data_IF_555545754923
#
_entry.id   IF_555545754923
#
_cell.length_a   1.000
_cell.length_b   1.000
_cell.length_c   1.000
_cell.angle_alpha   90.00
_cell.angle_beta   90.00
_cell.angle_gamma   90.00
#
_symmetry.space_group_name_H-M   'P 1'
#
loop_
_entity.id
_entity.type
_entity.pdbx_description
1 polymer ?
#
# COMPACT_ATOMS: atom_id res chain seq x y z
N UNK A 1 60.06 19.01 54.04
CA UNK A 1 60.43 18.70 52.73
C UNK A 1 59.17 18.24 52.09
N UNK A 2 58.10 19.20 52.06
CA UNK A 2 56.87 17.94 51.37
C UNK A 2 56.47 18.83 50.22
N UNK A 3 56.13 17.79 49.42
CA UNK A 3 55.98 17.55 47.78
C UNK A 3 54.90 17.78 47.76
N UNK A 4 54.02 18.58 46.74
CA UNK A 4 52.63 19.20 46.64
C UNK A 4 52.20 18.51 45.37
N UNK A 5 51.98 17.31 45.25
CA UNK A 5 51.65 16.90 43.77
C UNK A 5 49.69 17.40 43.44
N UNK A 6 50.14 18.06 42.61
CA UNK A 6 48.80 18.85 42.00
C UNK A 6 48.27 18.02 41.03
N UNK A 7 46.63 16.92 40.95
CA UNK A 7 46.42 16.46 39.90
C UNK A 7 45.19 17.41 39.15
N UNK A 8 45.60 17.83 38.20
CA UNK A 8 44.88 18.49 37.13
C UNK A 8 43.63 17.45 36.42
N UNK A 9 42.45 17.83 36.80
CA UNK A 9 41.46 17.17 36.70
C UNK A 9 41.02 17.93 35.06
N UNK A 10 41.43 16.90 33.90
CA UNK A 10 40.96 17.45 32.92
C UNK A 10 39.74 17.15 32.19
N UNK A 11 38.53 18.49 32.49
CA UNK A 11 37.33 17.94 32.50
C UNK A 11 37.08 17.80 30.88
N UNK A 12 37.21 16.74 29.99
CA UNK A 12 36.73 16.39 28.96
C UNK A 12 34.83 16.99 28.42
N UNK A 13 34.80 18.19 28.01
CA UNK A 13 33.18 18.48 27.57
C UNK A 13 33.45 18.03 26.72
N UNK A 14 32.57 16.81 26.35
CA UNK A 14 31.88 16.57 25.45
C UNK A 14 30.93 16.86 24.36
N UNK A 15 31.34 17.38 23.39
CA UNK A 15 30.71 18.11 22.68
C UNK A 15 29.25 17.86 22.85
N UNK A 16 28.34 18.34 22.10
CA UNK A 16 26.99 17.75 21.88
C UNK A 16 26.52 16.99 21.08
N UNK A 17 26.76 15.76 21.05
CA UNK A 17 26.35 15.35 20.17
C UNK A 17 25.30 15.87 19.19
N UNK A 18 25.65 16.53 17.95
CA UNK A 18 24.23 16.99 16.82
C UNK A 18 23.69 15.87 16.54
N UNK A 19 22.52 15.75 16.70
CA UNK A 19 21.52 14.94 16.30
C UNK A 19 21.15 15.12 14.88
N UNK A 20 21.68 14.06 14.03
CA UNK A 20 21.36 13.77 12.73
C UNK A 20 19.22 14.03 12.54
N UNK A 21 19.35 15.10 11.60
CA UNK A 21 17.85 15.24 11.60
C UNK A 21 17.72 14.63 9.81
N UNK A 22 17.26 13.55 9.84
CA UNK A 22 16.11 12.77 8.61
C UNK A 22 15.15 13.69 8.43
N UNK A 23 14.96 14.29 7.62
CA UNK A 23 13.47 15.19 6.70
C UNK A 23 13.01 14.07 5.73
N UNK A 24 11.99 14.03 5.68
CA UNK A 24 10.72 13.46 5.00
C UNK A 24 10.32 14.13 4.37
N UNK A 25 9.76 14.23 2.86
CA UNK A 25 9.03 15.01 2.23
C UNK A 25 7.66 14.16 1.96
N UNK A 26 6.39 14.66 2.31
CA UNK A 26 5.34 14.23 1.56
C UNK A 26 4.75 14.74 0.17
N UNK A 27 4.87 14.39 -0.80
CA UNK A 27 4.41 15.20 -2.39
C UNK A 27 3.25 14.07 -2.93
N UNK A 28 2.00 14.76 -2.95
CA UNK A 28 0.82 14.36 -3.33
C UNK A 28 0.38 15.65 -4.77
N UNK A 29 0.43 14.56 -5.50
CA UNK A 29 -0.79 15.16 -6.45
C UNK A 29 -2.17 14.54 -6.51
N UNK A 30 -2.77 16.14 -6.23
CA UNK A 30 -4.39 15.31 -5.88
C UNK A 30 -5.10 15.18 -6.88
N UNK A 31 -5.85 14.20 -6.91
CA UNK A 31 -6.97 13.60 -8.25
C UNK A 31 -8.18 14.13 -8.27
N UNK A 32 -8.77 14.92 -9.05
CA UNK A 32 -10.41 15.12 -9.15
C UNK A 32 -10.96 14.29 -8.82
N UNK A 33 -12.00 14.44 -7.53
CA UNK A 33 -12.45 12.61 -7.10
C UNK A 33 -13.47 12.70 -7.83
N UNK A 34 -14.40 11.78 -8.78
CA UNK A 34 -15.68 11.15 -8.83
C UNK A 34 -16.58 12.19 -8.18
N UNK A 35 -18.02 12.76 -8.59
CA UNK A 35 -18.86 13.28 -7.54
C UNK A 35 -19.36 12.27 -6.47
N UNK A 36 -19.55 12.43 -5.25
CA UNK A 36 -19.99 12.16 -4.35
C UNK A 36 -21.28 11.84 -4.43
N UNK A 37 -21.82 10.00 -4.51
CA UNK A 37 -22.99 9.84 -4.35
C UNK A 37 -23.53 9.73 -3.01
N UNK A 38 -24.72 10.20 -2.82
CA UNK A 38 -25.38 10.73 -1.74
C UNK A 38 -25.33 9.60 -0.47
N UNK A 39 -24.64 8.34 -0.76
CA UNK A 39 -24.71 7.32 0.21
C UNK A 39 -23.29 7.14 0.30
N UNK A 40 -22.38 7.25 -0.10
CA UNK A 40 -21.15 7.55 -0.25
C UNK A 40 -20.15 8.04 0.90
N UNK A 41 -19.22 8.09 1.83
CA UNK A 41 -18.36 8.77 2.24
C UNK A 41 -17.82 9.68 1.41
N UNK A 42 -17.18 10.68 1.93
CA UNK A 42 -16.28 11.30 0.65
C UNK A 42 -14.56 11.11 1.49
N UNK A 43 -13.89 10.73 0.09
CA UNK A 43 -12.64 10.31 0.60
C UNK A 43 -12.07 11.97 1.07
N UNK A 44 -11.64 11.39 2.21
CA UNK A 44 -10.96 12.33 3.31
C UNK A 44 -9.67 13.22 2.25
N UNK A 45 -9.52 14.56 2.21
CA UNK A 45 -8.47 14.81 1.65
C UNK A 45 -6.95 15.13 2.56
N UNK A 46 -7.35 14.33 3.44
CA UNK A 46 -5.64 14.38 4.02
C UNK A 46 -5.78 12.85 3.95
N UNK A 47 -5.87 11.82 3.39
CA UNK A 47 -5.85 10.81 2.85
C UNK A 47 -4.15 10.12 2.61
N UNK A 48 -3.68 10.01 3.67
CA UNK A 48 -2.08 9.26 3.75
C UNK A 48 -1.75 10.02 4.42
N UNK A 49 -1.98 11.27 4.25
CA UNK A 49 -0.96 12.28 4.87
C UNK A 49 -0.99 12.51 6.26
N UNK A 50 -2.79 11.81 6.95
CA UNK A 50 -2.95 11.85 8.33
C UNK A 50 -1.69 10.46 8.66
N UNK A 51 -1.88 9.63 8.25
CA UNK A 51 -1.17 8.56 7.92
C UNK A 51 0.62 8.32 8.34
N UNK A 52 1.06 9.49 7.44
CA UNK A 52 2.37 10.39 7.46
C UNK A 52 2.65 10.73 9.12
N UNK A 53 1.96 11.82 8.72
CA UNK A 53 2.09 12.34 10.18
C UNK A 53 1.78 11.56 11.94
N UNK A 54 0.78 10.76 11.64
CA UNK A 54 1.14 9.62 12.77
C UNK A 54 2.39 9.07 13.19
N UNK A 55 2.73 8.24 11.79
CA UNK A 55 3.99 7.87 11.77
C UNK A 55 5.35 8.63 12.01
N UNK A 56 5.38 9.88 11.83
CA UNK A 56 6.22 10.90 12.38
C UNK A 56 6.18 11.13 13.90
N UNK A 57 4.93 10.84 14.14
CA UNK A 57 4.62 10.85 15.73
C UNK A 57 5.62 9.88 16.62
N UNK A 58 5.32 8.59 15.96
CA UNK A 58 5.83 7.47 16.53
C UNK A 58 7.02 7.24 16.34
N UNK A 59 7.85 7.38 14.88
CA UNK A 59 9.28 7.31 15.07
C UNK A 59 9.93 8.83 16.00
N UNK A 60 9.92 9.77 16.00
CA UNK A 60 10.21 11.13 17.23
C UNK A 60 10.21 10.68 18.46
N UNK A 61 8.65 9.36 18.77
CA UNK A 61 8.99 8.52 20.50
C UNK A 61 10.36 7.98 20.43
N UNK A 62 10.72 6.85 19.34
CA UNK A 62 11.71 6.66 19.36
C UNK A 62 13.22 7.36 19.27
N UNK A 63 12.80 8.02 18.22
CA UNK A 63 14.12 9.30 18.26
C UNK A 63 14.91 9.73 19.33
N UNK A 64 13.99 10.19 20.30
CA UNK A 64 14.27 10.50 21.79
C UNK A 64 15.09 9.68 22.71
N UNK A 65 14.67 8.41 22.56
CA UNK A 65 16.09 7.50 22.82
C UNK A 65 17.36 7.15 22.30
N UNK A 66 17.47 7.22 20.85
CA UNK A 66 18.18 6.87 20.06
C UNK A 66 19.39 8.22 19.45
N UNK A 67 18.96 8.91 20.16
CA UNK A 67 19.32 10.59 19.90
C UNK A 67 19.39 11.20 18.56
N UNK A 68 18.18 10.33 17.64
CA UNK A 68 17.50 10.91 16.24
C UNK A 68 16.75 11.99 16.03
N UNK A 69 16.33 13.06 15.41
CA UNK A 69 15.26 14.04 14.71
C UNK A 69 15.30 13.86 13.42
N UNK A 70 13.62 13.91 13.74
CA UNK A 70 12.51 13.72 12.06
C UNK A 70 11.98 15.09 12.28
N UNK A 71 11.93 15.35 10.62
CA UNK A 71 11.36 16.53 10.21
C UNK A 71 10.27 15.97 8.81
N UNK A 72 9.66 16.56 9.19
CA UNK A 72 8.36 16.28 7.55
C UNK A 72 8.24 17.60 7.27
N UNK A 73 7.69 18.04 5.65
CA UNK A 73 7.56 18.84 4.68
C UNK A 73 6.55 18.60 4.12
N UNK A 74 4.93 19.35 4.20
CA UNK A 74 4.44 18.82 3.15
C UNK A 74 4.01 19.33 2.00
N UNK A 75 4.12 18.72 1.40
CA UNK A 75 3.92 19.63 -0.47
C UNK A 75 2.66 19.04 -1.06
N UNK A 76 1.45 19.70 -1.18
CA UNK A 76 0.55 18.67 -1.82
C UNK A 76 -0.31 20.23 -3.27
N UNK A 77 -0.05 19.03 -4.13
CA UNK A 77 -0.26 19.62 -5.39
C UNK A 77 -1.88 19.46 -5.97
N UNK A 78 -2.52 20.72 -6.17
CA UNK A 78 -3.67 20.36 -6.85
C UNK A 78 -3.85 19.60 -8.18
N UNK A 79 -5.06 19.08 -8.43
CA UNK A 79 -5.21 18.36 -9.58
C UNK A 79 -4.80 19.20 -10.89
N UNK A 80 -5.02 20.38 -10.99
CA UNK A 80 -5.23 21.44 -12.22
C UNK A 80 -3.60 21.77 -12.40
N UNK A 81 -2.78 21.80 -11.31
CA UNK A 81 -1.29 22.23 -11.19
C UNK A 81 -0.05 21.84 -11.50
N UNK A 82 1.25 22.44 -12.30
CA UNK A 82 2.27 21.29 -12.15
C UNK A 82 2.80 20.73 -11.06
N UNK A 83 2.93 18.99 -11.18
CA UNK A 83 3.04 18.63 -10.43
C UNK A 83 4.67 18.44 -10.51
N UNK A 84 5.27 17.84 -11.35
CA UNK A 84 6.73 18.11 -11.97
C UNK A 84 7.21 19.34 -11.46
N UNK A 85 6.76 20.31 -11.80
CA UNK A 85 7.64 21.54 -11.57
C UNK A 85 7.52 21.58 -9.63
N UNK A 86 6.63 21.35 -9.51
CA UNK A 86 6.45 21.27 -7.46
C UNK A 86 7.48 20.19 -7.48
N UNK A 87 7.15 19.12 -7.88
CA UNK A 87 8.69 18.36 -7.19
C UNK A 87 10.13 18.58 -7.76
N UNK A 88 10.39 19.31 -8.71
CA UNK A 88 11.89 19.45 -9.23
C UNK A 88 12.08 20.57 -7.60
N UNK A 89 11.00 21.89 -7.40
CA UNK A 89 11.10 22.28 -6.60
C UNK A 89 11.65 22.10 -4.74
N UNK A 90 10.99 20.98 -4.92
CA UNK A 90 10.82 19.94 -3.51
C UNK A 90 12.51 19.47 -3.64
N UNK A 91 12.61 18.99 -4.51
CA UNK A 91 14.14 18.22 -4.62
C UNK A 91 15.52 19.24 -4.86
N UNK A 92 15.11 20.51 -5.72
CA UNK A 92 16.21 21.10 -5.10
C UNK A 92 15.91 22.42 -3.95
N UNK A 93 15.33 22.12 -3.41
CA UNK A 93 15.52 22.00 -2.08
C UNK A 93 15.64 21.40 -0.90
N UNK A 94 16.33 20.29 -1.59
CA UNK A 94 17.23 19.04 -0.79
C UNK A 94 16.38 18.12 -0.26
N UNK A 95 14.98 17.71 -1.08
CA UNK A 95 14.67 16.55 -0.39
C UNK A 95 15.24 15.10 -0.69
N UNK A 96 15.47 14.28 0.06
CA UNK A 96 16.26 13.03 -0.10
C UNK A 96 15.41 11.98 0.06
N UNK A 97 14.58 11.87 0.70
CA UNK A 97 13.46 10.86 1.23
C UNK A 97 11.91 11.37 0.63
N UNK A 98 11.02 10.86 -0.05
CA UNK A 98 9.49 10.94 -0.48
C UNK A 98 8.79 10.30 -0.07
N UNK A 99 7.91 10.14 0.32
CA UNK A 99 6.64 9.87 0.53
C UNK A 99 5.30 10.16 -0.63
N UNK A 100 5.08 9.28 -1.97
CA UNK A 100 4.41 9.95 -2.49
C UNK A 100 3.30 9.30 -2.70
N UNK A 101 2.06 10.24 -3.06
CA UNK A 101 1.19 9.99 -3.10
C UNK A 101 0.62 10.57 -4.68
N UNK A 102 0.49 10.02 -5.73
CA UNK A 102 0.10 10.59 -7.22
C UNK A 102 -0.08 9.31 -8.06
N UNK A 103 -0.79 9.50 -9.07
CA UNK A 103 -1.11 9.06 -10.53
C UNK A 103 -0.31 8.46 -10.99
N UNK A 104 -0.08 6.90 -11.20
CA UNK A 104 1.60 6.34 -11.86
C UNK A 104 2.12 6.69 -12.83
N UNK A 105 1.40 7.89 -13.86
CA UNK A 105 2.44 8.51 -14.74
C UNK A 105 2.90 9.91 -14.37
N UNK A 106 2.31 10.31 -13.42
CA UNK A 106 3.23 11.39 -12.16
C UNK A 106 3.91 10.45 -11.79
N UNK A 107 4.01 9.78 -11.12
CA UNK A 107 5.08 8.93 -9.88
C UNK A 107 6.51 8.29 -11.19
N UNK A 108 6.07 8.11 -12.10
CA UNK A 108 7.36 7.48 -13.47
C UNK A 108 7.70 8.93 -13.51
N UNK A 109 6.82 9.73 -14.18
CA UNK A 109 7.31 10.93 -14.55
C UNK A 109 8.78 12.05 -13.17
N UNK A 110 8.35 11.82 -12.16
CA UNK A 110 8.93 12.16 -10.69
C UNK A 110 10.48 11.11 -10.50
N UNK A 111 10.26 9.83 -11.18
CA UNK A 111 11.27 8.93 -10.58
C UNK A 111 12.62 9.05 -11.83
N UNK A 112 11.84 9.33 -13.23
CA UNK A 112 12.86 9.54 -14.29
C UNK A 112 13.59 10.76 -14.44
N UNK A 113 13.41 11.66 -13.17
CA UNK A 113 13.92 13.04 -13.03
C UNK A 113 15.00 12.64 -12.96
N UNK A 114 16.16 13.31 -13.95
CA UNK A 114 17.92 12.89 -13.08
C UNK A 114 17.95 13.79 -11.62
N UNK A 115 17.44 14.90 -11.39
CA UNK A 115 17.33 15.41 -10.12
C UNK A 115 16.57 13.98 -8.62
N UNK A 116 16.08 13.42 -9.39
CA UNK A 116 15.41 12.37 -8.48
C UNK A 116 16.26 11.00 -7.99
N UNK A 117 17.36 11.14 -9.30
CA UNK A 117 18.40 9.67 -9.39
C UNK A 117 18.66 8.85 -7.82
N UNK A 118 19.27 10.09 -7.20
CA UNK A 118 19.59 9.50 -5.67
C UNK A 118 18.94 9.66 -4.77
N UNK A 119 17.38 9.67 -5.06
CA UNK A 119 16.49 9.91 -3.89
C UNK A 119 15.63 8.66 -3.42
N UNK A 120 15.73 8.50 -2.28
CA UNK A 120 14.76 6.78 -1.79
C UNK A 120 13.15 7.57 -1.93
N UNK A 121 12.32 7.35 -3.03
CA UNK A 121 10.97 7.42 -3.11
C UNK A 121 10.55 6.23 -2.85
N UNK A 122 9.32 6.46 -1.63
CA UNK A 122 8.03 5.90 -1.55
C UNK A 122 6.78 5.87 -1.77
N UNK A 123 6.61 4.68 -2.52
CA UNK A 123 4.86 4.92 -2.85
C UNK A 123 4.42 4.25 -2.51
N UNK A 124 3.40 5.08 -1.55
CA UNK A 124 2.23 5.22 -1.15
C UNK A 124 0.58 4.70 -1.36
N UNK A 125 0.75 4.86 -2.62
CA UNK A 125 -0.74 5.05 -3.03
C UNK A 125 -1.13 4.10 -4.50
N UNK A 126 -0.22 3.89 -5.43
CA UNK A 126 -0.28 2.69 -6.77
C UNK A 126 -0.19 1.40 -6.30
N UNK A 127 -1.46 0.92 -6.94
CA UNK A 127 -1.64 -0.81 -6.61
C UNK A 127 -1.34 -1.41 -7.99
N UNK A 128 -0.88 -0.61 -9.19
CA UNK A 128 -0.75 -0.77 -10.43
C UNK A 128 0.49 -2.05 -10.35
N UNK A 129 0.36 -3.12 -10.83
CA UNK A 129 1.54 -4.37 -11.45
C UNK A 129 2.73 -4.03 -12.12
N UNK A 130 2.70 -3.22 -13.36
CA UNK A 130 3.34 -2.58 -14.31
C UNK A 130 4.52 -1.88 -13.79
N UNK A 131 4.00 -1.39 -12.74
CA UNK A 131 5.16 -0.53 -11.88
C UNK A 131 5.74 -1.52 -10.59
N UNK A 132 5.56 -2.80 -10.44
CA UNK A 132 6.81 -3.68 -10.22
C UNK A 132 6.91 -5.11 -11.07
N UNK A 133 7.11 -4.44 -12.53
CA UNK A 133 7.17 -5.29 -13.67
C UNK A 133 8.26 -4.46 -14.50
N UNK A 134 7.52 -4.18 -15.82
CA UNK A 134 8.61 -3.97 -16.96
C UNK A 134 8.58 -1.88 -16.52
N UNK A 135 7.87 -1.23 -16.14
CA UNK A 135 7.79 0.09 -15.06
C UNK A 135 8.22 0.08 -14.38
N UNK A 136 8.67 -0.57 -13.85
CA UNK A 136 10.01 -0.54 -12.27
C UNK A 136 11.03 0.83 -12.23
N UNK A 137 11.19 1.23 -11.18
CA UNK A 137 12.11 2.19 -11.23
C UNK A 137 12.97 1.68 -9.79
N UNK A 138 14.25 2.08 -9.93
CA UNK A 138 15.42 1.17 -8.96
C UNK A 138 15.38 1.91 -7.86
N UNK A 139 14.75 3.56 -7.72
CA UNK A 139 14.54 4.50 -6.54
C UNK A 139 13.19 4.49 -6.09
N UNK A 140 12.64 3.68 -6.25
CA UNK A 140 11.17 3.52 -6.16
C UNK A 140 10.61 2.48 -5.27
N UNK A 141 10.06 2.13 -3.83
CA UNK A 141 9.95 1.33 -3.40
C UNK A 141 8.39 1.45 -3.26
N UNK A 142 7.09 0.57 -3.38
CA UNK A 142 6.25 0.87 -3.01
C UNK A 142 5.46 0.06 -1.46
N UNK A 143 5.03 0.61 -0.99
CA UNK A 143 4.24 0.36 0.07
C UNK A 143 3.08 -0.03 0.53
N UNK A 144 2.06 0.46 -0.78
CA UNK A 144 0.59 -0.06 -0.92
C UNK A 144 0.47 -1.80 -1.50
N UNK A 145 -0.16 -2.51 -1.23
CA UNK A 145 -0.49 -3.73 -2.20
C UNK A 145 -0.31 -3.67 -3.24
N UNK A 146 -0.23 -4.48 -4.27
CA UNK A 146 -0.42 -4.35 -5.92
C UNK A 146 -1.67 -5.15 -6.02
N UNK A 147 -2.40 -4.74 -7.10
CA UNK A 147 -3.50 -5.59 -7.52
C UNK A 147 -3.35 -7.15 -7.34
N UNK A 148 -1.83 -7.43 -7.91
CA UNK A 148 -1.57 -9.02 -7.94
C UNK A 148 -1.69 -9.86 -6.48
N UNK A 149 -0.94 -8.79 -5.55
CA UNK A 149 -1.19 -9.72 -4.37
C UNK A 149 -2.69 -9.40 -3.84
N UNK A 150 -3.40 -8.71 -3.65
CA UNK A 150 -4.62 -8.69 -3.68
C UNK A 150 -5.69 -9.84 -3.97
N UNK A 151 -5.08 -9.79 -5.24
CA UNK A 151 -5.97 -11.31 -6.23
C UNK A 151 -5.51 -12.46 -5.96
N UNK A 152 -4.02 -12.90 -5.63
CA UNK A 152 -3.16 -14.02 -5.07
C UNK A 152 -4.25 -14.24 -3.81
N UNK A 153 -4.64 -13.21 -2.86
CA UNK A 153 -4.95 -13.53 -1.62
C UNK A 153 -6.38 -13.95 -1.81
N UNK A 154 -7.70 -13.34 -2.57
CA UNK A 154 -8.86 -14.10 -2.81
C UNK A 154 -8.59 -15.09 -3.85
N UNK A 155 -7.85 -15.60 -4.69
CA UNK A 155 -7.31 -16.84 -5.78
C UNK A 155 -7.49 -18.30 -4.06
N UNK A 156 -6.40 -17.79 -2.96
CA UNK A 156 -6.09 -18.47 -1.73
C UNK A 156 -7.39 -19.12 -1.33
N UNK A 157 -8.01 -18.00 -0.86
CA UNK A 157 -9.33 -18.19 -0.21
C UNK A 157 -10.33 -19.16 -1.01
N UNK A 158 -10.64 -18.48 -2.29
CA UNK A 158 -11.61 -19.20 -3.13
C UNK A 158 -11.20 -21.07 -2.97
N UNK A 159 -9.94 -21.43 -3.05
CA UNK A 159 -9.53 -22.60 -3.64
C UNK A 159 -9.81 -23.02 -1.62
N UNK A 160 -9.28 -22.72 -0.69
CA UNK A 160 -9.54 -22.95 0.70
C UNK A 160 -11.14 -23.17 0.69
N UNK A 161 -12.01 -22.43 0.35
CA UNK A 161 -13.12 -22.95 0.29
C UNK A 161 -13.98 -24.10 -0.47
N UNK A 162 -13.11 -24.36 -1.33
CA UNK A 162 -12.97 -25.58 -2.52
C UNK A 162 -14.29 -24.84 -3.55
N UNK A 163 -14.66 -23.59 -3.78
CA UNK A 163 -15.55 -23.05 -4.92
C UNK A 163 -14.52 -23.16 -6.22
N UNK A 164 -15.32 -23.73 -7.42
CA UNK A 164 -14.95 -24.09 -8.29
C UNK A 164 -15.36 -23.39 -9.79
N UNK A 165 -16.18 -22.69 -9.58
CA UNK A 165 -17.37 -22.30 -10.24
C UNK A 165 -17.85 -20.61 -10.18
N UNK A 166 -16.57 -19.81 -10.99
CA UNK A 166 -16.34 -18.70 -10.49
C UNK A 166 -17.37 -17.89 -11.87
N UNK A 167 -18.04 -16.33 -11.62
CA UNK A 167 -18.02 -15.87 -12.43
C UNK A 167 -17.63 -14.25 -12.14
N UNK A 168 -17.79 -13.39 -13.03
CA UNK A 168 -16.43 -12.38 -12.94
C UNK A 168 -17.75 -10.81 -13.49
N UNK A 169 -17.39 -10.03 -12.90
CA UNK A 169 -18.14 -9.01 -13.60
C UNK A 169 -17.36 -7.33 -13.46
N UNK A 170 -16.74 -7.16 -14.51
CA UNK A 170 -15.73 -5.73 -14.44
C UNK A 170 -16.36 -4.82 -14.80
N UNK A 171 -15.90 -3.67 -14.24
CA UNK A 171 -16.13 -2.10 -14.80
C UNK A 171 -15.00 -1.57 -16.16
N UNK A 172 -15.40 -0.56 -16.52
CA UNK A 172 -14.45 0.03 -17.56
C UNK A 172 -13.48 1.17 -17.49
N UNK A 173 -13.33 1.48 -16.07
CA UNK A 173 -12.71 2.32 -15.85
C UNK A 173 -10.74 1.22 -16.15
N UNK A 174 -9.89 2.15 -15.94
CA UNK A 174 -8.73 2.09 -16.07
C UNK A 174 -8.24 0.61 -14.51
N UNK A 175 -8.59 1.32 -13.53
CA UNK A 175 -8.28 0.78 -12.75
C UNK A 175 -8.92 -0.92 -12.15
N UNK A 176 -10.39 -0.83 -12.70
CA UNK A 176 -11.36 -1.96 -12.92
C UNK A 176 -10.61 -2.85 -14.09
N UNK A 177 -10.19 -2.30 -14.87
CA UNK A 177 -9.31 -3.62 -16.28
C UNK A 177 -8.10 -4.06 -15.60
N UNK A 178 -7.27 -3.10 -14.38
CA UNK A 178 -5.78 -3.57 -14.15
C UNK A 178 -6.28 -4.43 -13.01
N UNK A 179 -7.49 -4.49 -12.13
CA UNK A 179 -7.56 -5.44 -10.87
C UNK A 179 -8.59 -6.62 -11.81
N UNK A 180 -8.99 -6.56 -12.80
CA UNK A 180 -9.45 -7.29 -13.21
C UNK A 180 -8.50 -8.32 -13.95
N UNK A 181 -7.52 -7.98 -14.68
CA UNK A 181 -6.65 -8.98 -15.27
C UNK A 181 -5.58 -9.78 -14.28
N UNK A 182 -5.28 -8.31 -13.21
CA UNK A 182 -4.81 -9.08 -12.00
C UNK A 182 -5.36 -10.48 -11.19
N UNK A 183 -7.32 -10.56 -11.48
CA UNK A 183 -7.85 -11.30 -10.91
C UNK A 183 -7.58 -12.73 -12.05
N UNK A 184 -7.58 -12.61 -13.17
CA UNK A 184 -7.68 -13.06 -14.37
C UNK A 184 -6.36 -14.37 -14.30
N UNK A 185 -5.09 -13.44 -13.83
CA UNK A 185 -3.60 -13.60 -13.74
C UNK A 185 -3.55 -14.61 -12.37
N UNK A 186 -4.14 -14.25 -11.05
CA UNK A 186 -3.93 -15.43 -10.24
C UNK A 186 -5.32 -16.34 -10.71
N UNK A 187 -6.18 -16.66 -10.82
CA UNK A 187 -6.71 -17.57 -10.91
C UNK A 187 -6.31 -18.37 -11.88
N UNK A 188 -5.70 -18.17 -12.84
CA UNK A 188 -4.70 -18.91 -13.61
C UNK A 188 -3.74 -19.61 -12.69
N UNK A 189 -2.49 -18.89 -12.22
CA UNK A 189 -1.77 -19.35 -11.28
C UNK A 189 -2.33 -20.41 -10.00
N UNK A 190 -3.48 -20.17 -9.59
CA UNK A 190 -4.44 -21.22 -8.97
C UNK A 190 -5.19 -22.52 -9.35
N UNK A 191 -5.07 -22.35 -10.56
CA UNK A 191 -5.47 -23.27 -11.24
C UNK A 191 -6.71 -23.20 -11.07
N UNK A 192 -7.32 -21.82 -11.08
CA UNK A 192 -8.89 -21.78 -11.16
C UNK A 192 -9.41 -21.17 -12.73
N UNK A 193 -10.82 -21.56 -12.98
CA UNK A 193 -11.30 -20.64 -14.70
C UNK A 193 -12.20 -20.09 -14.17
N UNK A 194 -12.87 -19.07 -14.97
CA UNK A 194 -13.99 -18.09 -14.96
C UNK A 194 -14.63 -19.22 -15.76
N UNK A 195 -16.39 -19.41 -15.38
CA UNK A 195 -17.72 -20.11 -15.92
C UNK A 195 -17.86 -19.10 -16.85
N UNK A 196 -17.85 -18.15 -16.29
CA UNK A 196 -18.41 -16.66 -17.21
C UNK A 196 -18.27 -15.19 -16.71
N UNK A 197 -18.12 -14.62 -17.63
CA UNK A 197 -18.26 -13.10 -17.57
C UNK A 197 -18.70 -11.73 -17.94
N UNK A 198 -18.72 -10.78 -17.30
CA UNK A 198 -19.57 -9.68 -18.39
C UNK A 198 -18.89 -8.48 -17.65
N UNK A 199 -19.45 -7.29 -18.79
CA UNK A 199 -18.61 -6.38 -18.01
C UNK A 199 -19.85 -5.12 -17.71
N UNK A 200 -19.87 -4.26 -17.24
CA UNK A 200 -20.58 -3.55 -16.79
C UNK A 200 -20.88 -1.94 -17.77
N UNK A 201 -21.72 -2.21 -18.41
CA UNK A 201 -22.12 -1.15 -19.39
C UNK A 201 -22.99 -0.22 -19.12
N UNK A 202 -23.46 -0.29 -17.60
CA UNK A 202 -24.59 0.83 -17.27
C UNK A 202 -24.00 2.15 -17.46
N UNK A 203 -24.30 3.39 -17.76
CA UNK A 203 -24.03 5.05 -17.18
C UNK A 203 -25.14 5.01 -16.48
N UNK A 204 -26.29 5.00 -15.68
CA UNK A 204 -26.99 5.11 -15.72
C UNK A 204 -27.50 5.22 -14.39
N UNK A 205 -28.31 5.95 -13.54
CA UNK A 205 -28.11 6.06 -11.81
C UNK A 205 -28.72 4.96 -11.43
N UNK A 206 -28.34 3.84 -11.38
CA UNK A 206 -28.38 2.84 -10.91
C UNK A 206 -29.24 2.89 -9.29
N UNK A 207 -29.64 3.63 -8.39
CA UNK A 207 -30.20 4.00 -7.37
C UNK A 207 -31.04 3.61 -7.40
N UNK A 208 -32.19 3.45 -8.58
CA UNK A 208 -33.28 3.88 -8.68
C UNK A 208 -33.84 2.45 -9.62
N UNK A 209 -32.84 2.04 -10.25
CA UNK A 209 -33.07 1.26 -11.31
C UNK A 209 -32.68 -0.55 -10.24
N UNK A 210 -31.87 -0.70 -9.83
CA UNK A 210 -30.83 -1.56 -9.51
C UNK A 210 -31.55 -2.82 -9.18
N UNK A 211 -32.77 -2.60 -8.46
CA UNK A 211 -33.71 -4.18 -8.22
C UNK A 211 -34.46 -4.36 -9.93
N UNK A 212 -34.53 -3.90 -10.76
CA UNK A 212 -35.29 -4.05 -12.11
C UNK A 212 -33.74 -5.03 -13.22
N UNK A 213 -32.77 -3.83 -13.33
CA UNK A 213 -31.98 -4.09 -14.21
C UNK A 213 -30.96 -4.77 -13.76
N UNK A 214 -30.18 -5.06 -12.54
CA UNK A 214 -28.98 -6.16 -12.15
C UNK A 214 -29.68 -7.70 -12.19
N UNK A 215 -30.62 -7.55 -12.14
CA UNK A 215 -31.19 -9.54 -12.37
C UNK A 215 -31.32 -9.41 -13.73
N UNK A 216 -31.72 -8.32 -14.44
CA UNK A 216 -31.62 -8.85 -15.91
C UNK A 216 -30.29 -8.92 -16.52
N UNK A 217 -29.44 -7.98 -16.21
CA UNK A 217 -27.90 -7.84 -16.33
C UNK A 217 -27.37 -9.65 -16.02
N UNK A 218 -27.89 -10.46 -14.51
CA UNK A 218 -26.69 -11.02 -14.16
C UNK A 218 -27.53 -12.46 -14.48
N UNK A 219 -28.79 -12.60 -14.98
CA UNK A 219 -29.66 -13.97 -15.58
C UNK A 219 -28.75 -14.68 -16.18
N UNK A 220 -27.80 -14.35 -17.30
CA UNK A 220 -27.08 -14.98 -18.28
C UNK A 220 -25.84 -14.98 -17.69
N UNK A 221 -25.35 -14.96 -16.79
CA UNK A 221 -24.40 -15.52 -15.89
C UNK A 221 -24.52 -17.11 -15.69
N UNK A 222 -23.44 -18.02 -16.23
CA UNK A 222 -23.79 -19.47 -15.86
C UNK A 222 -24.16 -19.66 -14.25
N UNK A 223 -24.02 -21.51 -13.89
CA UNK A 223 -24.17 -21.29 -12.72
C UNK A 223 -23.03 -21.22 -11.62
N UNK A 224 -22.65 -20.48 -10.62
CA UNK A 224 -21.34 -20.44 -10.70
C UNK A 224 -21.43 -20.18 -8.64
N UNK A 225 -20.36 -20.61 -8.03
CA UNK A 225 -20.02 -20.75 -6.43
C UNK A 225 -19.65 -19.47 -5.49
N UNK A 226 -19.15 -18.68 -6.45
CA UNK A 226 -18.71 -17.15 -5.98
C UNK A 226 -19.03 -16.19 -7.65
N UNK A 227 -19.57 -15.04 -7.10
CA UNK A 227 -19.70 -13.72 -7.92
C UNK A 227 -18.23 -12.77 -7.90
N UNK A 228 -17.19 -12.78 -8.45
CA UNK A 228 -15.96 -11.73 -8.45
C UNK A 228 -16.35 -10.27 -9.38
N UNK A 229 -16.32 -8.93 -8.56
CA UNK A 229 -16.77 -8.04 -9.41
C UNK A 229 -15.08 -7.03 -9.16
N UNK A 230 -15.06 -5.93 -10.31
CA UNK A 230 -14.32 -5.20 -10.00
C UNK A 230 -14.45 -3.90 -10.37
N UNK A 231 -14.58 -3.18 -9.25
CA UNK A 231 -15.17 -1.78 -9.46
C UNK A 231 -14.28 -1.17 -8.29
N UNK A 232 -13.44 -0.80 -8.74
CA UNK A 232 -12.23 0.09 -8.12
C UNK A 232 -12.65 1.03 -7.59
N UNK A 233 -13.52 2.08 -7.90
CA UNK A 233 -14.33 3.57 -7.29
C UNK A 233 -15.47 2.95 -6.77
N UNK A 234 -16.36 2.10 -6.72
CA UNK A 234 -16.92 2.00 -6.12
C UNK A 234 -18.12 1.98 -6.45
N UNK A 235 -18.17 2.23 -7.78
CA UNK A 235 -19.68 3.09 -8.32
C UNK A 235 -21.11 2.17 -8.50
N UNK A 236 -20.81 0.85 -8.99
CA UNK A 236 -22.04 0.01 -9.29
C UNK A 236 -21.78 -1.41 -8.05
N UNK A 237 -20.74 -1.71 -8.04
CA UNK A 237 -20.78 -3.06 -6.92
C UNK A 237 -21.73 -3.32 -6.03
N UNK A 238 -21.87 -2.02 -5.35
CA UNK A 238 -22.64 -1.83 -3.73
C UNK A 238 -24.34 -2.45 -4.05
N UNK A 239 -25.00 -2.34 -5.46
CA UNK A 239 -26.15 -3.03 -5.97
C UNK A 239 -26.16 -4.08 -6.61
N UNK A 240 -24.98 -4.84 -6.70
CA UNK A 240 -24.81 -5.96 -6.83
C UNK A 240 -25.21 -7.16 -5.97
N UNK A 241 -24.93 -7.10 -5.17
CA UNK A 241 -24.57 -8.02 -3.71
C UNK A 241 -26.00 -8.85 -3.20
N UNK A 242 -27.15 -7.88 -3.53
CA UNK A 242 -28.49 -8.28 -3.68
C UNK A 242 -29.56 -8.45 -4.21
N UNK A 243 -28.89 -7.71 -5.60
CA UNK A 243 -29.99 -7.64 -6.85
C UNK A 243 -30.01 -8.65 -7.91
N UNK A 244 -29.01 -9.81 -8.01
CA UNK A 244 -28.09 -10.42 -8.49
C UNK A 244 -29.36 -11.65 -8.88
N UNK A 245 -28.82 -12.19 -10.31
CA UNK A 245 -30.34 -13.59 -10.75
C UNK A 245 -29.90 -14.37 -9.81
N UNK A 246 -28.67 -14.74 -9.37
CA UNK A 246 -28.58 -16.23 -8.55
C UNK A 246 -28.13 -15.32 -7.06
N UNK A 247 -28.22 -15.74 -5.83
CA UNK A 247 -27.54 -15.06 -4.87
C UNK A 247 -26.45 -16.01 -4.51
N UNK A 248 -25.33 -15.56 -4.70
CA UNK A 248 -23.86 -16.27 -4.26
C UNK A 248 -23.44 -14.82 -3.72
N UNK A 249 -22.54 -15.56 -3.06
CA UNK A 249 -20.85 -14.47 -2.06
C UNK A 249 -20.42 -13.64 -3.57
N UNK A 250 -20.27 -12.45 -3.13
CA UNK A 250 -19.68 -11.63 -3.71
C UNK A 250 -17.89 -11.63 -3.20
N UNK A 251 -17.39 -11.12 -3.70
CA UNK A 251 -16.52 -10.48 -3.68
C UNK A 251 -15.41 -10.15 -4.84
N UNK A 252 -13.89 -9.58 -4.27
CA UNK A 252 -13.44 -8.09 -5.30
C UNK A 252 -13.45 -7.06 -4.77
N UNK A 253 -14.08 -6.04 -5.21
CA UNK A 253 -14.26 -4.09 -4.87
C UNK A 253 -15.46 -4.66 -3.71
N UNK A 254 -16.02 -5.80 -3.99
CA UNK A 254 -17.02 -5.12 -3.20
C UNK A 254 -17.26 -7.10 -2.89
N UNK A 255 -18.03 -6.91 -1.11
CA UNK A 255 -18.10 -8.16 -0.50
C UNK A 255 -17.38 -8.86 0.33
N UNK A 256 -16.70 -9.90 -0.27
CA UNK A 256 -15.08 -10.00 0.70
C UNK A 256 -14.27 -9.23 0.20
N UNK A 257 -13.94 -8.06 0.86
CA UNK A 257 -12.34 -7.58 -0.26
C UNK A 257 -10.96 -7.73 0.50
N UNK A 258 -10.06 -7.88 -0.35
CA UNK A 258 -8.52 -8.09 0.02
C UNK A 258 -8.11 -6.58 0.26
N UNK A 259 -7.61 -6.64 1.15
CA UNK A 259 -7.45 -5.04 1.42
C UNK A 259 -5.80 -5.11 2.14
N UNK A 260 -5.16 -3.96 2.01
CA UNK A 260 -3.94 -3.56 2.63
C UNK A 260 -4.27 -2.90 4.00
N UNK A 261 -5.17 -2.63 4.75
CA UNK A 261 -5.85 -2.78 6.17
C UNK A 261 -7.53 -2.39 6.28
N UNK A 262 -7.83 -2.59 7.25
CA UNK A 262 -9.49 -2.54 7.67
C UNK A 262 -9.25 -1.98 8.84
N UNK A 263 -9.99 -1.86 9.93
CA UNK A 263 -10.14 -1.29 11.28
C UNK A 263 -11.02 -2.67 12.09
N UNK A 264 -11.26 -3.56 11.08
CA UNK A 264 -11.99 -5.17 11.14
C UNK A 264 -11.13 -6.09 11.95
N UNK A 265 -9.51 -5.10 11.60
CA UNK A 265 -8.69 -6.32 12.15
C UNK A 265 -8.20 -5.84 13.60
N UNK A 266 -8.71 -6.26 14.53
CA UNK A 266 -8.30 -6.41 15.89
C UNK A 266 -7.59 -7.08 16.47
N UNK A 267 -6.67 -7.99 15.64
CA UNK A 267 -5.58 -9.00 16.23
C UNK A 267 -4.02 -8.41 15.82
N UNK A 268 -3.42 -8.42 16.86
CA UNK A 268 -1.99 -8.21 16.04
C UNK A 268 -1.48 -6.41 16.60
N UNK A 269 -2.20 -6.44 17.43
CA UNK A 269 -2.05 -4.91 17.75
C UNK A 269 -2.81 -3.54 17.13
N UNK A 270 -3.18 -4.22 15.78
CA UNK A 270 -4.07 -3.58 14.67
C UNK A 270 -5.27 -2.78 15.66
N UNK A 271 -5.77 -3.09 16.42
CA UNK A 271 -6.33 -2.32 17.38
C UNK A 271 -6.23 -1.03 18.17
N UNK A 272 -5.02 -1.15 18.47
CA UNK A 272 -4.02 0.05 19.34
C UNK A 272 -3.44 1.00 17.95
N UNK A 273 -3.09 0.08 16.95
CA UNK A 273 -2.79 1.45 15.86
C UNK A 273 -3.78 2.10 15.18
N UNK A 274 -4.96 1.20 14.91
CA UNK A 274 -6.31 2.27 14.52
C UNK A 274 -7.12 3.04 15.85
N UNK A 275 -6.69 2.96 17.16
CA UNK A 275 -7.12 3.69 18.10
C UNK A 275 -6.48 5.19 18.13
N UNK A 276 -4.99 4.99 17.86
CA UNK A 276 -4.20 6.12 17.55
C UNK A 276 -4.34 6.59 16.44
N UNK A 277 -4.35 6.48 15.71
CA UNK A 277 -5.22 6.95 14.43
C UNK A 277 -6.24 7.94 14.71
N UNK A 278 -7.41 7.35 15.05
CA UNK A 278 -8.50 7.59 15.51
C UNK A 278 -8.52 8.94 16.23
N UNK A 279 -7.70 8.72 17.30
CA UNK A 279 -7.23 10.35 18.57
C UNK A 279 -6.79 11.03 17.27
N UNK A 280 -5.74 10.66 16.74
CA UNK A 280 -5.08 11.58 15.71
C UNK A 280 -5.55 12.55 14.92
N UNK A 281 -6.33 11.55 13.79
CA UNK A 281 -7.00 11.85 12.56
C UNK A 281 -8.82 12.29 12.86
N UNK A 282 -9.55 12.15 13.81
CA UNK A 282 -10.59 12.00 14.12
C UNK A 282 -11.72 11.37 13.17
N UNK A 283 -10.80 10.45 12.99
CA UNK A 283 -11.62 9.44 11.69
C UNK A 283 -10.87 7.89 11.66
N UNK A 284 -11.30 7.10 10.76
CA UNK A 284 -11.06 5.81 10.96
C UNK A 284 -10.24 5.69 9.73
N UNK A 285 -8.97 4.94 10.08
CA UNK A 285 -7.18 4.56 9.44
C UNK A 285 -7.96 3.68 8.32
N UNK A 286 -7.88 4.14 6.60
CA UNK A 286 -8.05 3.52 5.98
C UNK A 286 -6.67 3.22 5.03
N UNK A 287 -6.74 2.17 3.71
CA UNK A 287 -5.38 1.61 3.46
C UNK A 287 -4.63 2.56 3.26
N UNK A 288 -4.94 3.65 2.43
CA UNK A 288 -3.86 4.43 1.85
C UNK A 288 -3.05 5.61 3.17
N UNK A 289 -4.00 5.54 4.26
CA UNK A 289 -2.94 6.03 5.23
C UNK A 289 -2.20 4.98 6.08
N UNK A 290 -2.42 3.66 6.03
CA UNK A 290 -1.95 2.83 6.72
C UNK A 290 -0.40 2.21 5.82
N UNK A 291 -0.79 2.22 4.35
CA UNK A 291 -0.11 2.26 3.48
C UNK A 291 1.50 3.88 3.46
N UNK A 292 0.73 4.83 3.71
CA UNK A 292 1.92 6.14 3.95
C UNK A 292 2.98 5.90 5.54
N UNK A 293 1.88 5.37 6.81
CA UNK A 293 2.53 5.06 7.30
C UNK A 293 3.32 4.08 7.98
N UNK A 294 3.36 3.10 6.82
CA UNK A 294 4.46 2.04 7.02
C UNK A 294 5.55 2.73 6.11
N UNK A 295 5.26 3.28 4.99
CA UNK A 295 6.52 4.30 3.73
C UNK A 295 7.71 4.91 5.28
N UNK A 296 6.77 5.82 6.14
CA UNK A 296 7.48 6.54 7.00
C UNK A 296 8.08 5.75 8.27
N UNK A 297 7.63 4.70 8.97
CA UNK A 297 8.05 3.77 10.06
C UNK A 297 8.72 3.06 8.83
N UNK A 298 8.75 2.24 8.04
CA UNK A 298 10.45 2.11 7.28
C UNK A 298 11.44 2.73 7.43
N UNK A 299 11.54 4.14 6.80
CA UNK A 299 12.30 4.71 6.77
C UNK A 299 13.16 4.84 7.85
N UNK A 300 12.02 5.11 9.21
CA UNK A 300 12.62 5.28 10.61
C UNK A 300 13.48 4.39 11.17
N UNK A 301 12.87 3.31 10.81
CA UNK A 301 13.50 1.68 11.25
C UNK A 301 14.72 1.88 10.91
N UNK A 302 14.80 2.46 9.37
CA UNK A 302 15.92 1.83 8.54
C UNK A 302 17.34 3.26 8.81
N UNK A 303 16.90 4.45 9.09
CA UNK A 303 18.00 5.37 10.01
C UNK A 303 18.27 4.53 11.20
N UNK A 304 17.11 4.48 12.16
CA UNK A 304 17.33 3.36 13.36
C UNK A 304 18.64 2.85 13.55
N UNK A 305 18.76 2.01 12.32
CA UNK A 305 19.67 0.56 12.22
C UNK A 305 20.87 1.18 11.60
N UNK A 306 20.93 2.49 10.65
CA UNK A 306 22.14 2.48 10.04
C UNK A 306 22.39 3.75 10.45
N UNK A 307 21.93 4.23 11.43
CA UNK A 307 22.71 5.80 11.32
C UNK A 307 23.10 6.86 10.45
N UNK A 308 22.41 6.89 9.31
CA UNK A 308 22.57 7.41 8.01
C UNK A 308 21.31 7.96 7.70
N UNK A 309 21.85 9.11 7.55
CA UNK A 309 20.42 9.50 6.59
C UNK A 309 20.96 9.84 4.99
N UNK A 310 21.42 8.99 4.46
CA UNK A 310 22.14 8.92 2.73
C UNK A 310 20.68 8.05 2.50
N UNK A 311 19.95 8.21 1.50
CA UNK A 311 19.03 7.49 0.96
C UNK A 311 19.51 6.38 0.08
N UNK A 312 20.51 6.20 -0.18
CA UNK A 312 21.36 4.84 -0.79
C UNK A 312 21.69 3.61 0.38
N UNK A 313 22.21 3.99 1.40
CA UNK A 313 22.00 3.19 2.40
C UNK A 313 20.94 2.86 3.47
N UNK A 314 20.10 3.78 3.25
CA UNK A 314 18.51 3.16 3.69
C UNK A 314 18.21 2.59 3.10
N UNK A 315 18.01 2.84 1.69
CA UNK A 315 17.12 1.85 0.66
C UNK A 315 18.00 0.35 0.52
N UNK A 316 19.30 0.28 1.05
CA UNK A 316 20.12 -0.60 0.69
C UNK A 316 19.94 -2.13 1.85
N UNK A 317 19.86 -1.39 3.25
CA UNK A 317 18.82 -1.83 4.77
C UNK A 317 17.40 -2.69 4.46
N UNK A 318 16.92 -1.80 3.66
CA UNK A 318 15.05 -1.82 3.51
C UNK A 318 15.21 -2.84 2.89
N UNK A 319 16.15 -3.05 1.60
CA UNK A 319 15.74 -4.04 0.54
C UNK A 319 16.88 -5.25 1.44
N UNK A 320 17.28 -5.57 2.22
CA UNK A 320 18.03 -6.49 2.97
C UNK A 320 17.37 -7.36 3.41
N UNK A 321 17.69 -8.89 3.65
CA UNK A 321 17.12 -9.67 4.58
C UNK A 321 17.08 -9.28 5.76
N UNK A 322 17.79 -8.58 6.29
CA UNK A 322 17.38 -8.18 8.11
C UNK A 322 16.52 -6.79 8.42
N UNK A 323 16.42 -6.51 7.59
CA UNK A 323 14.81 -5.72 7.40
C UNK A 323 13.71 -5.92 7.98
N UNK A 324 13.34 -5.78 9.30
CA UNK A 324 12.20 -6.18 9.31
C UNK A 324 11.06 -4.97 10.43
N UNK A 325 10.35 -4.57 9.91
CA UNK A 325 8.86 -3.87 10.49
C UNK A 325 8.01 -4.28 10.97
N UNK A 326 7.41 -3.88 11.84
CA UNK A 326 6.25 -4.20 12.59
C UNK A 326 5.09 -3.57 12.01
N UNK A 327 4.55 -4.20 11.49
CA UNK A 327 3.10 -3.72 10.66
C UNK A 327 1.51 -4.37 11.13
N UNK A 328 1.75 -4.92 12.65
CA UNK A 328 -0.03 -5.27 12.93
C UNK A 328 -0.72 -6.25 12.51
N UNK A 329 0.24 -6.88 11.88
CA UNK A 329 -0.55 -7.53 10.55
C UNK A 329 -0.29 -9.46 10.49
N UNK A 330 0.22 -9.46 12.05
CA UNK A 330 0.76 -10.37 12.28
C UNK A 330 1.96 -11.49 11.53
N UNK A 331 2.44 -10.75 11.10
CA UNK A 331 3.81 -11.02 10.41
C UNK A 331 4.78 -9.45 10.39
N UNK A 332 6.09 -9.62 10.18
CA UNK A 332 6.61 -8.77 10.24
C UNK A 332 7.00 -8.07 8.36
N UNK A 333 6.67 -7.36 8.50
CA UNK A 333 6.76 -6.85 6.92
C UNK A 333 8.69 -6.11 6.53
N UNK A 334 8.74 -6.93 5.19
CA UNK A 334 9.97 -6.43 4.71
C UNK A 334 9.71 -6.09 2.73
N UNK A 335 10.94 -5.90 2.33
CA UNK A 335 11.16 -5.32 0.77
C UNK A 335 11.34 -6.40 -0.10
N UNK A 336 10.78 -6.81 -1.26
CA UNK A 336 11.23 -7.47 -2.37
C UNK A 336 12.35 -6.78 -2.74
N UNK A 337 13.83 -7.35 -2.87
CA UNK A 337 14.68 -6.91 -3.22
C UNK A 337 15.25 -7.03 -4.99
N UNK A 338 14.12 -7.46 -5.49
CA UNK A 338 14.07 -7.64 -7.45
C UNK A 338 12.67 -6.63 -7.81
N UNK A 339 12.07 -6.18 -6.99
CA UNK A 339 11.02 -5.28 -7.51
C UNK A 339 10.43 -3.85 -6.21
N UNK A 340 11.12 -4.00 -4.95
CA UNK A 340 10.94 -2.88 -4.45
C UNK A 340 9.35 -3.09 -3.81
N UNK A 341 8.53 -3.83 -3.57
CA UNK A 341 7.15 -4.14 -3.45
C UNK A 341 7.27 -4.29 -1.74
N UNK A 342 6.48 -3.94 -1.27
CA UNK A 342 6.74 -4.44 0.07
C UNK A 342 5.63 -6.01 0.52
N UNK A 343 6.58 -6.65 0.87
CA UNK A 343 5.63 -7.95 1.74
C UNK A 343 4.75 -7.69 3.12
N UNK A 344 3.76 -7.93 2.29
CA UNK A 344 2.32 -7.95 3.76
C UNK A 344 1.41 -8.54 3.56
N UNK A 345 0.95 -8.87 4.62
CA UNK A 345 -0.29 -10.29 4.81
C UNK A 345 -1.64 -9.44 4.15
N UNK A 346 -2.60 -9.89 3.55
CA UNK A 346 -3.49 -9.12 2.85
C UNK A 346 -4.74 -9.94 3.54
N UNK A 347 -4.88 -8.80 4.32
CA UNK A 347 -6.78 -8.59 5.27
C UNK A 347 -7.79 -9.29 3.92
N UNK A 348 -8.61 -10.22 4.16
CA UNK A 348 -9.93 -10.73 3.31
C UNK A 348 -10.93 -10.10 3.95
N UNK A 349 -11.53 -8.86 3.99
CA UNK A 349 -12.48 -8.45 5.18
C UNK A 349 -13.73 -8.31 4.25
N UNK A 350 -14.98 -8.32 5.47
CA UNK A 350 -16.29 -7.90 5.06
C UNK A 350 -16.22 -6.56 5.43
N UNK A 351 -17.64 -5.83 5.66
CA UNK A 351 -17.75 -4.38 5.80
C UNK A 351 -17.52 -4.27 7.68
N UNK A 352 -17.88 -5.46 8.13
CA UNK A 352 -17.93 -5.90 9.90
C UNK A 352 -16.87 -6.64 10.49
N UNK A 353 -16.44 -7.83 9.31
CA UNK A 353 -15.08 -8.79 10.40
C UNK A 353 -14.25 -8.75 9.28
N UNK A 354 -12.75 -9.40 10.05
CA UNK A 354 -11.89 -10.30 9.12
C UNK A 354 -12.28 -11.54 9.32
N UNK A 355 -12.38 -12.22 7.79
CA UNK A 355 -12.71 -13.33 7.53
C UNK A 355 -11.47 -14.63 7.40
N UNK A 356 -10.47 -13.76 6.72
CA UNK A 356 -8.75 -14.69 6.73
C UNK A 356 -8.13 -13.48 6.32
N UNK A 357 -6.67 -14.11 6.86
CA UNK A 357 -5.58 -12.92 6.46
C UNK A 357 -4.67 -14.16 5.83
N UNK A 358 -4.17 -13.46 4.23
CA UNK A 358 -3.59 -14.21 3.39
C UNK A 358 -2.30 -13.80 3.73
N UNK A 359 -1.06 -14.50 3.68
CA UNK A 359 -1.22 -15.66 2.52
C UNK A 359 -1.97 -17.42 3.80
N UNK A 360 -2.65 -17.57 3.22
CA UNK A 360 -3.32 -18.83 4.08
C UNK A 360 -2.28 -20.15 4.17
N UNK A 361 -2.85 -20.70 5.37
CA UNK A 361 -2.00 -22.04 5.59
C UNK A 361 -2.52 -23.28 4.59
N UNK A 362 -1.02 -23.26 4.18
CA UNK A 362 -0.94 -24.28 2.71
C UNK A 362 -0.79 -23.68 1.64
N UNK A 363 -0.73 -22.32 1.86
CA UNK A 363 -0.26 -21.96 0.27
C UNK A 363 1.35 -20.85 0.81
N UNK A 364 1.98 -21.13 1.93
CA UNK A 364 2.88 -20.60 2.31
C UNK A 364 3.85 -20.50 1.43
N UNK A 365 4.53 -19.94 0.45
CA UNK A 365 6.26 -19.93 -0.54
C UNK A 365 7.29 -20.30 0.84
N UNK A 366 8.58 -21.05 0.48
CA UNK A 366 9.47 -22.09 0.92
C UNK A 366 9.92 -20.78 1.54
N UNK A 367 10.40 -19.66 0.82
CA UNK A 367 11.52 -19.00 1.45
C UNK A 367 10.94 -17.67 2.14
N UNK A 368 10.16 -17.31 1.79
CA UNK A 368 8.77 -16.20 2.46
C UNK A 368 7.88 -15.89 2.38
N UNK A 369 7.35 -16.54 3.62
CA UNK A 369 5.97 -16.67 3.61
C UNK A 369 4.62 -15.79 2.64
N UNK A 370 5.34 -14.46 2.38
CA UNK A 370 4.71 -13.71 2.22
C UNK A 370 4.91 -13.20 0.59
N UNK A 371 6.03 -14.07 -0.58
CA UNK A 371 6.17 -14.18 -1.65
C UNK A 371 5.21 -14.57 -2.14
N UNK A 372 4.04 -15.60 -1.91
CA UNK A 372 3.15 -16.26 -2.66
C UNK A 372 2.40 -15.72 -2.59
N UNK A 373 2.13 -13.83 -2.36
CA UNK A 373 1.07 -13.08 -3.25
C UNK A 373 2.21 -11.99 -3.84
N UNK A 374 1.19 -11.84 -5.10
CA UNK A 374 1.70 -10.67 -6.05
C UNK A 374 2.80 -11.46 -7.11
N UNK A 375 3.68 -10.88 -7.62
CA UNK A 375 4.86 -10.88 -8.55
C UNK A 375 6.09 -11.45 -7.87
N UNK A 376 6.25 -13.07 -7.89
CA UNK A 376 7.16 -13.45 -7.27
C UNK A 376 8.75 -13.02 -7.85
N UNK A 377 9.96 -13.36 -7.27
CA UNK A 377 11.33 -13.17 -8.38
C UNK A 377 11.53 -13.70 -9.26
N UNK A 378 11.17 -15.48 -10.17
CA UNK A 378 11.38 -15.47 -10.98
C UNK A 378 10.09 -15.56 -12.25
N UNK A 379 8.59 -14.62 -11.41
CA UNK A 379 7.85 -13.86 -12.49
C UNK A 379 7.96 -12.42 -12.45
N UNK A 380 9.10 -11.65 -12.28
CA UNK A 380 9.17 -10.60 -12.19
C UNK A 380 10.09 -10.14 -13.37
N UNK A 381 9.74 -9.65 -14.20
CA UNK A 381 10.36 -8.68 -15.33
C UNK A 381 11.01 -7.67 -15.16
N UNK A 382 10.60 -7.39 -13.93
CA UNK A 382 11.61 -6.00 -13.46
C UNK A 382 12.82 -6.12 -13.18
N UNK A 383 13.73 -5.15 -14.36
CA UNK A 383 14.75 -4.95 -14.40
C UNK A 383 16.03 -3.93 -13.57
N UNK A 384 15.15 -2.97 -13.22
CA UNK A 384 15.82 -2.13 -12.60
C UNK A 384 16.37 -2.21 -10.81
N UNK A 385 16.14 -3.29 -10.48
CA UNK A 385 16.69 -3.83 -9.41
C UNK A 385 17.87 -4.72 -9.57
N UNK A 386 17.93 -4.75 -10.26
CA UNK A 386 19.48 -5.92 -10.89
C UNK A 386 20.70 -5.98 -9.88
N UNK A 387 20.84 -7.75 -10.05
CA UNK A 387 21.83 -8.39 -9.12
C UNK A 387 22.31 -7.96 -8.56
N UNK A 388 21.42 -7.65 -7.46
CA UNK A 388 21.99 -7.80 -5.87
C UNK A 388 22.03 -9.60 -5.70
N UNK A 389 23.22 -10.12 -6.00
CA UNK A 389 23.91 -11.59 -5.45
C UNK A 389 24.55 -11.24 -5.01
#
# INVERSE_FOLDING_TARGET
>A
MQWLIGVCAALLLGAPASSETLRIDWLEHQVTPPPILSNMAAVPESLGLDGTRLAIGDIRTTGRFTGQDYALNENVIAPQDDFLGAAKSVLANGAKVLVVKAPAPDLLALADLPEAKDVLILDASTQDDALRGDDCRGNVLHTAPSYAMRADALAQFILFKKWRKLALISGQLPEDLAFTAALKRALTKFGLTLAGEKEWAFDADMRRAAAAEVPLFTQDLPDHDLLLVSDEPGDFARYIAYNSWLPRPLAGSEGLKPVGWSGVVEQYGAAQLQNRFREAAGREMAQGDFAAWVAVAAVGEAFTRTQSTDPATLRRYMLSDEFRLAGFLGRPLSFRNWNGQLRQPIPLVTERALTALAPLEGFLHQTNELDTLGIDAPESTCAAFGDSQ
#
